data_IF_248824752581
#
_entry.id   IF_248824752581
#
_cell.length_a   1.000
_cell.length_b   1.000
_cell.length_c   1.000
_cell.angle_alpha   90.00
_cell.angle_beta   90.00
_cell.angle_gamma   90.00
#
_symmetry.space_group_name_H-M   'P 1'
#
loop_
_entity.id
_entity.type
_entity.pdbx_description
1 polymer ?
#
# COMPACT_ATOMS: atom_id res chain seq x y z
N UNK A 1 21.97 5.18 9.18
CA UNK A 1 21.59 4.85 7.82
C UNK A 1 20.37 6.59 7.92
N UNK A 2 20.82 7.27 6.99
CA UNK A 2 19.83 8.03 6.38
C UNK A 2 18.42 7.57 5.99
N UNK A 3 17.76 7.77 6.47
CA UNK A 3 15.87 7.28 6.11
C UNK A 3 15.49 8.09 4.79
N UNK A 4 15.35 7.54 3.82
CA UNK A 4 15.26 8.51 2.30
C UNK A 4 14.08 8.72 2.51
N UNK A 5 13.30 9.77 2.25
CA UNK A 5 11.98 10.97 2.23
C UNK A 5 11.35 9.87 0.93
N UNK A 6 9.89 10.22 1.50
CA UNK A 6 8.96 9.15 0.49
C UNK A 6 7.98 9.88 -0.07
N UNK A 7 7.50 9.98 -1.46
CA UNK A 7 6.40 10.31 -1.96
C UNK A 7 5.67 9.26 -2.63
N UNK A 8 4.11 9.76 -1.66
CA UNK A 8 3.60 8.92 -2.14
C UNK A 8 1.88 9.58 -2.81
N UNK A 9 1.51 9.04 -3.82
CA UNK A 9 0.73 9.96 -4.46
C UNK A 9 -0.69 8.96 -5.04
N UNK A 10 -1.24 8.97 -4.41
CA UNK A 10 -3.14 8.59 -5.02
C UNK A 10 -3.08 9.37 -6.55
N UNK A 11 -3.28 8.16 -7.32
CA UNK A 11 -3.76 8.86 -8.81
C UNK A 11 -4.88 9.30 -9.37
N UNK A 12 -5.56 8.11 -8.61
CA UNK A 12 -7.24 8.17 -8.99
C UNK A 12 -7.45 7.66 -7.98
N UNK A 13 -9.54 8.32 -7.54
CA UNK A 13 -10.18 7.64 -6.86
C UNK A 13 -10.97 6.04 -7.45
N UNK A 14 -10.68 5.98 -8.76
CA UNK A 14 -10.94 5.28 -8.99
C UNK A 14 -10.62 3.45 -8.56
N UNK A 15 -11.49 2.84 -8.26
CA UNK A 15 -11.01 1.17 -8.37
C UNK A 15 -11.77 0.33 -8.94
N UNK A 16 -11.55 -0.63 -9.67
CA UNK A 16 -11.83 -1.77 -10.41
C UNK A 16 -12.85 -2.80 -9.41
N UNK A 17 -12.23 -2.56 -7.87
CA UNK A 17 -12.35 -3.59 -6.83
C UNK A 17 -13.39 -3.16 -5.61
N UNK A 18 -14.50 -3.45 -4.87
CA UNK A 18 -14.87 -3.20 -3.77
C UNK A 18 -14.26 -3.31 -2.62
N UNK A 19 -13.15 -3.75 -2.12
CA UNK A 19 -13.12 -4.89 -1.30
C UNK A 19 -13.65 -4.00 -0.11
N UNK A 20 -14.51 -5.18 1.17
CA UNK A 20 -15.56 -4.70 2.10
C UNK A 20 -14.35 -3.97 3.07
N UNK A 21 -12.99 -4.48 3.21
CA UNK A 21 -12.28 -4.24 4.43
C UNK A 21 -11.89 -2.55 4.08
N UNK A 22 -11.60 -1.82 2.38
CA UNK A 22 -11.14 -0.91 2.20
C UNK A 22 -11.50 0.19 2.86
N UNK A 23 -10.83 1.21 3.66
CA UNK A 23 -11.15 2.56 4.08
C UNK A 23 -10.96 3.73 3.41
N UNK A 24 -10.14 3.58 1.93
CA UNK A 24 -9.47 4.64 1.02
C UNK A 24 -8.95 5.38 1.77
N UNK A 25 -7.99 4.86 2.19
CA UNK A 25 -7.10 5.64 2.83
C UNK A 25 -7.46 6.59 4.35
N UNK A 26 -8.76 6.62 4.62
CA UNK A 26 -9.73 7.28 5.04
C UNK A 26 -9.64 9.00 4.73
N UNK A 27 -10.05 8.56 3.80
CA UNK A 27 -10.63 10.05 3.03
C UNK A 27 -12.53 9.76 2.85
N UNK A 28 -13.01 10.83 2.59
CA UNK A 28 -14.12 11.24 2.70
C UNK A 28 -14.86 10.53 1.01
N UNK A 29 -15.30 9.70 1.39
CA UNK A 29 -16.17 8.79 0.51
C UNK A 29 -17.21 9.61 -0.14
N UNK A 30 -18.16 10.51 0.37
CA UNK A 30 -19.21 11.54 0.14
C UNK A 30 -18.83 12.39 -1.03
N UNK A 31 -17.24 12.77 -0.87
CA UNK A 31 -16.62 13.59 -1.87
C UNK A 31 -16.12 13.04 -2.99
N UNK A 32 -16.77 13.53 -4.44
CA UNK A 32 -16.37 13.46 -5.48
C UNK A 32 -14.84 14.44 -5.95
N UNK A 33 -14.10 13.36 -5.87
CA UNK A 33 -12.31 13.83 -6.02
C UNK A 33 -12.26 13.85 -7.37
N UNK A 34 -11.07 15.36 -8.09
CA UNK A 34 -10.86 15.47 -9.24
C UNK A 34 -10.11 15.03 -9.13
N UNK A 35 -9.32 13.85 -10.17
CA UNK A 35 -8.12 13.40 -10.03
C UNK A 35 -7.51 14.49 -10.91
N UNK A 36 -6.05 15.17 -10.57
CA UNK A 36 -5.29 15.84 -11.21
C UNK A 36 -4.60 15.31 -13.07
N UNK A 37 -4.18 16.13 -14.17
CA UNK A 37 -3.74 15.70 -15.18
C UNK A 37 -2.49 14.98 -14.95
N UNK A 38 -1.92 14.38 -15.83
CA UNK A 38 -0.41 13.45 -15.21
C UNK A 38 0.54 14.66 -15.75
N UNK A 39 0.18 15.62 -16.27
CA UNK A 39 1.53 16.72 -16.50
C UNK A 39 1.33 17.14 -15.13
N UNK A 40 0.40 17.90 -14.53
CA UNK A 40 0.11 18.31 -12.59
C UNK A 40 0.68 17.19 -12.03
N UNK A 41 0.56 16.52 -11.97
CA UNK A 41 0.99 15.48 -10.98
C UNK A 41 2.60 14.83 -11.20
N UNK A 42 3.54 15.23 -12.71
CA UNK A 42 4.56 14.56 -12.90
C UNK A 42 5.58 16.43 -12.41
N UNK A 43 4.68 17.16 -12.80
CA UNK A 43 5.27 18.81 -12.22
C UNK A 43 6.07 18.45 -10.71
N UNK A 44 4.74 18.18 -9.84
CA UNK A 44 4.96 17.90 -8.84
C UNK A 44 6.61 16.82 -8.47
N UNK A 45 5.95 15.18 -9.26
CA UNK A 45 6.70 14.46 -8.92
C UNK A 45 8.22 15.21 -8.47
N UNK A 46 8.78 15.73 -10.42
CA UNK A 46 9.73 16.70 -10.63
C UNK A 46 10.62 17.49 -9.60
N UNK A 47 9.29 18.39 -8.84
CA UNK A 47 10.32 19.08 -7.42
C UNK A 47 10.15 18.34 -6.21
N UNK A 48 9.48 17.49 -6.12
CA UNK A 48 9.93 16.43 -5.24
C UNK A 48 11.07 15.80 -5.43
N UNK A 49 11.46 15.19 -6.26
CA UNK A 49 12.61 14.49 -6.46
C UNK A 49 14.14 15.54 -6.48
N UNK A 50 13.87 16.87 -7.10
CA UNK A 50 15.11 17.19 -6.51
C UNK A 50 15.23 17.95 -5.24
N UNK A 51 14.11 17.91 -4.26
CA UNK A 51 14.43 18.09 -2.90
C UNK A 51 14.22 16.58 -1.94
N UNK A 52 14.73 15.73 -3.17
CA UNK A 52 15.51 14.39 -1.84
C UNK A 52 14.33 13.55 -1.64
N UNK A 53 12.83 13.76 -1.92
CA UNK A 53 11.99 12.95 -1.96
C UNK A 53 12.41 11.26 -3.25
N UNK A 54 13.31 10.75 -3.05
CA UNK A 54 14.01 9.97 -4.00
C UNK A 54 12.92 7.97 -4.18
N UNK A 55 11.92 8.39 -3.37
CA UNK A 55 11.29 7.20 -2.81
C UNK A 55 9.93 7.09 -3.38
N UNK A 56 9.13 7.03 -4.39
CA UNK A 56 8.11 7.23 -5.32
C UNK A 56 6.83 6.24 -5.12
N UNK A 57 5.62 6.28 -4.33
CA UNK A 57 4.69 5.37 -4.50
C UNK A 57 3.57 5.50 -5.47
N UNK A 58 3.22 4.99 -6.01
CA UNK A 58 1.72 5.32 -7.19
C UNK A 58 0.78 4.28 -6.26
N UNK A 59 -0.17 4.88 -5.69
CA UNK A 59 -1.35 4.04 -4.96
C UNK A 59 -2.75 4.85 -5.07
N UNK A 60 -3.48 4.17 -4.47
CA UNK A 60 -4.92 4.73 -4.16
C UNK A 60 -5.56 4.52 -5.16
N UNK A 61 -7.01 4.21 -5.43
CA UNK A 61 -8.29 3.81 -5.75
C UNK A 61 -7.99 2.13 -6.49
N UNK A 62 -7.61 2.08 -7.91
CA UNK A 62 -6.50 1.31 -8.61
C UNK A 62 -5.79 1.82 -9.40
N UNK A 63 -4.06 2.24 -8.88
CA UNK A 63 -3.61 3.35 -9.54
C UNK A 63 -3.22 2.95 -11.53
N UNK A 64 -3.44 1.11 -11.71
CA UNK A 64 -3.14 0.91 -12.94
C UNK A 64 -4.71 1.02 -13.50
N UNK A 65 -6.05 1.29 -13.15
CA UNK A 65 -6.44 2.05 -14.13
C UNK A 65 -6.01 3.93 -14.99
N UNK A 66 -4.95 3.90 -14.36
CA UNK A 66 -4.09 5.54 -14.87
C UNK A 66 -2.52 5.05 -15.46
N UNK A 67 -2.60 3.46 -15.90
CA UNK A 67 -1.80 2.84 -16.58
C UNK A 67 -0.89 3.86 -18.02
N UNK A 68 -1.36 4.07 -18.71
CA UNK A 68 -0.94 4.74 -19.53
C UNK A 68 -0.28 6.13 -18.98
N UNK A 69 -0.61 7.30 -17.87
CA UNK A 69 -0.10 7.89 -17.16
C UNK A 69 1.00 7.55 -16.18
N UNK A 70 1.31 6.39 -15.81
CA UNK A 70 2.43 5.77 -14.99
C UNK A 70 3.65 5.45 -16.23
N UNK A 71 3.38 5.19 -17.65
CA UNK A 71 4.14 4.69 -18.57
C UNK A 71 4.40 6.05 -18.80
N UNK A 72 3.75 7.19 -19.10
CA UNK A 72 4.63 8.23 -19.55
C UNK A 72 5.32 9.05 -18.30
N UNK A 73 5.02 8.94 -17.09
CA UNK A 73 5.86 9.12 -15.93
C UNK A 73 7.02 8.16 -16.16
N UNK A 74 7.54 7.04 -16.20
CA UNK A 74 8.42 6.17 -16.68
C UNK A 74 9.30 7.16 -17.79
N UNK A 75 8.73 7.02 -18.89
CA UNK A 75 9.66 8.03 -19.94
C UNK A 75 10.18 9.01 -19.68
N UNK A 76 9.32 10.53 -19.08
CA UNK A 76 10.08 10.91 -18.62
C UNK A 76 11.08 11.40 -17.62
N UNK A 77 10.58 10.21 -16.86
CA UNK A 77 12.02 10.31 -16.15
C UNK A 77 12.93 9.66 -16.27
N UNK A 78 13.25 8.87 -17.58
CA UNK A 78 13.90 8.09 -17.98
C UNK A 78 15.18 9.34 -18.63
N UNK A 79 14.10 10.57 -20.00
CA UNK A 79 14.39 11.38 -20.56
C UNK A 79 15.08 12.56 -19.41
N UNK A 80 14.64 12.79 -18.64
CA UNK A 80 15.50 13.64 -17.17
C UNK A 80 16.70 12.66 -16.42
N UNK A 81 17.13 11.27 -16.39
CA UNK A 81 18.02 10.92 -16.21
C UNK A 81 17.83 10.60 -14.59
N UNK A 82 16.44 10.82 -14.12
CA UNK A 82 15.75 10.38 -12.61
C UNK A 82 15.54 8.96 -12.21
N UNK A 83 15.60 8.51 -11.51
CA UNK A 83 15.67 7.45 -11.36
C UNK A 83 15.84 6.80 -9.47
N UNK A 84 14.24 7.39 -8.96
CA UNK A 84 14.03 6.96 -8.07
C UNK A 84 13.47 5.60 -7.75
N UNK A 85 13.65 4.91 -6.57
CA UNK A 85 12.82 3.66 -5.94
C UNK A 85 11.13 3.84 -6.68
N UNK A 86 10.88 2.96 -7.19
CA UNK A 86 9.81 3.05 -7.29
C UNK A 86 8.94 2.11 -7.15
N UNK A 87 7.74 2.30 -6.32
CA UNK A 87 6.56 1.10 -6.11
C UNK A 87 5.08 1.23 -6.37
N UNK A 88 4.66 0.70 -7.17
CA UNK A 88 3.27 0.65 -6.89
C UNK A 88 2.57 -0.37 -6.73
N UNK A 89 1.28 0.05 -5.66
CA UNK A 89 0.49 -0.16 -5.03
C UNK A 89 -0.80 -0.84 -5.53
N UNK A 90 -1.24 -2.17 -5.55
CA UNK A 90 -2.50 -2.44 -6.79
C UNK A 90 -2.77 -3.92 -6.41
N UNK A 91 -3.96 -4.14 -6.81
CA UNK A 91 -4.59 -5.32 -7.05
C UNK A 91 -3.90 -6.58 -8.18
N UNK A 92 -3.32 -6.09 -8.93
CA UNK A 92 -2.54 -6.87 -9.47
C UNK A 92 -3.68 -7.17 -11.20
N UNK A 93 -4.77 -6.68 -10.98
CA UNK A 93 -5.51 -6.90 -12.19
C UNK A 93 -5.16 -6.39 -13.68
N UNK A 94 -5.01 -5.52 -13.52
CA UNK A 94 -4.38 -4.58 -14.62
C UNK A 94 -2.89 -4.94 -14.85
N UNK A 95 -2.16 -5.65 -14.86
CA UNK A 95 -1.09 -5.79 -14.81
C UNK A 95 0.07 -6.25 -16.27
N UNK A 96 -1.35 -5.75 -17.78
CA UNK A 96 -0.70 -6.14 -18.64
C UNK A 96 0.22 -6.01 -19.52
N UNK A 97 0.85 -7.06 -20.40
CA UNK A 97 2.16 -7.00 -20.97
C UNK A 97 3.04 -5.74 -21.09
N UNK A 98 2.00 -5.20 -21.96
CA UNK A 98 2.56 -3.63 -21.87
C UNK A 98 3.08 -3.23 -20.60
N UNK A 99 2.61 -2.35 -19.87
CA UNK A 99 3.42 -2.14 -18.58
C UNK A 99 4.16 -2.85 -17.81
N UNK A 100 4.51 -3.76 -17.97
CA UNK A 100 5.40 -5.22 -17.47
C UNK A 100 6.74 -4.80 -18.08
N UNK A 101 6.26 -4.92 -19.44
CA UNK A 101 7.35 -4.70 -20.36
C UNK A 101 8.20 -2.71 -20.66
N UNK A 102 6.91 -2.21 -19.75
CA UNK A 102 7.62 -0.67 -19.82
C UNK A 102 8.12 -0.84 -18.37
N UNK A 103 7.99 -1.22 -17.35
CA UNK A 103 8.47 -1.15 -16.00
C UNK A 103 9.46 -2.28 -15.99
N UNK A 104 9.83 -3.05 -16.82
CA UNK A 104 11.32 -4.27 -16.64
C UNK A 104 12.70 -2.95 -17.68
N UNK A 105 12.00 -2.00 -18.23
CA UNK A 105 13.01 -1.25 -18.25
C UNK A 105 13.69 -0.14 -17.80
N UNK A 106 12.93 0.14 -16.89
CA UNK A 106 13.77 0.96 -15.64
C UNK A 106 14.66 0.82 -14.63
N UNK A 107 15.49 1.90 -15.09
CA UNK A 107 16.95 1.97 -14.68
C UNK A 107 17.01 2.06 -12.93
N UNK A 108 16.47 2.86 -11.76
CA UNK A 108 16.21 2.30 -10.73
C UNK A 108 15.28 1.47 -10.33
N UNK A 109 15.64 0.93 -8.82
CA UNK A 109 15.05 0.06 -8.14
C UNK A 109 13.35 0.42 -8.42
N UNK A 110 12.69 -0.81 -8.72
CA UNK A 110 11.00 -0.94 -8.90
C UNK A 110 10.42 -2.13 -8.25
N UNK A 111 9.29 -2.06 -7.80
CA UNK A 111 8.60 -3.11 -6.99
C UNK A 111 7.03 -2.89 -7.20
N UNK A 112 6.39 -3.51 -7.89
CA UNK A 112 4.98 -4.44 -7.50
C UNK A 112 4.48 -4.60 -5.57
N UNK A 113 3.63 -3.93 -5.28
CA UNK A 113 2.95 -4.10 -3.80
C UNK A 113 1.61 -4.89 -4.27
N UNK A 114 1.23 -5.91 -4.28
CA UNK A 114 0.42 -6.51 -4.93
C UNK A 114 -0.70 -7.30 -3.54
N UNK A 115 -1.47 -6.24 -3.51
CA UNK A 115 -2.46 -6.69 -2.55
C UNK A 115 -3.68 -7.68 -3.37
N UNK A 116 -3.53 -9.19 -1.90
CA UNK A 116 -4.24 -10.21 -3.17
C UNK A 116 -5.11 -11.03 -1.57
N UNK A 117 -4.44 -10.67 -0.39
CA UNK A 117 -5.66 -10.90 0.82
C UNK A 117 -6.48 -12.53 0.63
N UNK A 118 -6.45 -13.11 -0.43
CA UNK A 118 -6.80 -14.70 -0.25
C UNK A 118 -6.22 -15.97 -1.55
N UNK A 119 -5.94 -16.03 -1.06
CA UNK A 119 -5.33 -17.77 -2.48
C UNK A 119 -6.72 -18.47 -2.54
N UNK A 120 -7.46 -18.51 -1.75
CA UNK A 120 -8.99 -19.37 -2.09
C UNK A 120 -9.78 -18.33 -3.30
N UNK A 121 -10.28 -18.72 -4.46
CA UNK A 121 -10.90 -17.88 -5.47
C UNK A 121 -12.31 -17.87 -4.63
N UNK A 122 -13.17 -18.32 -4.15
CA UNK A 122 -14.38 -18.31 -3.46
C UNK A 122 -13.92 -17.16 -2.51
N UNK A 123 -13.39 -17.13 -1.49
CA UNK A 123 -13.18 -16.28 -0.36
C UNK A 123 -12.06 -14.46 -1.01
N UNK A 124 -11.64 -14.95 -1.86
CA UNK A 124 -11.12 -13.70 -3.14
C UNK A 124 -12.19 -13.07 -3.41
N UNK A 125 -13.32 -13.69 -4.15
CA UNK A 125 -14.30 -12.76 -4.77
C UNK A 125 -15.31 -11.81 -3.66
N UNK A 126 -15.54 -13.02 -2.51
CA UNK A 126 -16.05 -12.40 -1.64
C UNK A 126 -15.13 -11.38 -1.05
N UNK A 127 -14.33 -11.15 -0.84
CA UNK A 127 -12.96 -9.53 -0.69
C UNK A 127 -13.32 -8.73 -1.56
N UNK A 128 -13.37 -8.69 -2.87
CA UNK A 128 -13.61 -7.87 -3.56
C UNK A 128 -14.91 -7.19 -4.01
N UNK A 129 -16.16 -8.12 -3.46
CA UNK A 129 -16.91 -7.61 -3.47
C UNK A 129 -17.85 -6.85 -5.05
N UNK A 130 -17.25 -7.49 -6.16
CA UNK A 130 -17.99 -7.33 -7.57
C UNK A 130 -19.30 -7.69 -8.03
N UNK A 131 -20.20 -8.51 -7.15
CA UNK A 131 -21.05 -9.04 -7.26
C UNK A 131 -22.37 -8.33 -7.35
N UNK A 132 -22.96 -8.25 -8.86
CA UNK A 132 -24.17 -8.20 -8.91
C UNK A 132 -24.05 -8.66 -10.62
N UNK A 133 -23.65 -9.91 -11.30
CA UNK A 133 -23.75 -10.49 -12.33
C UNK A 133 -22.93 -12.24 -12.62
N UNK A 134 -22.41 -12.48 -11.65
CA UNK A 134 -21.65 -13.78 -11.25
C UNK A 134 -22.43 -14.86 -10.71
N UNK A 135 -23.82 -15.19 -10.52
CA UNK A 135 -23.98 -16.62 -10.49
C UNK A 135 -23.61 -17.29 -11.10
N UNK A 136 -22.50 -18.02 -11.67
CA UNK A 136 -21.71 -19.14 -12.11
C UNK A 136 -20.35 -19.04 -12.16
N UNK A 137 -20.06 -20.40 -11.17
CA UNK A 137 -18.87 -20.76 -10.70
C UNK A 137 -17.39 -20.79 -11.69
N UNK A 138 -18.00 -21.02 -12.93
CA UNK A 138 -17.01 -20.65 -14.05
C UNK A 138 -16.57 -18.73 -14.11
N UNK A 139 -17.12 -17.68 -13.53
CA UNK A 139 -16.63 -16.26 -13.18
C UNK A 139 -15.75 -16.15 -12.20
N UNK A 140 -15.70 -16.79 -11.49
CA UNK A 140 -15.59 -16.77 -9.73
C UNK A 140 -13.82 -16.91 -9.62
N UNK A 141 -13.33 -18.02 -10.75
CA UNK A 141 -11.92 -18.57 -10.67
C UNK A 141 -10.96 -17.27 -11.80
N UNK A 142 -11.56 -16.56 -12.62
CA UNK A 142 -10.84 -15.90 -13.48
C UNK A 142 -10.20 -14.63 -13.37
N UNK A 143 -10.76 -14.18 -12.09
CA UNK A 143 -10.11 -12.70 -11.57
C UNK A 143 -8.74 -13.43 -10.80
N UNK A 144 -9.08 -14.17 -10.04
CA UNK A 144 -7.87 -14.43 -9.28
C UNK A 144 -6.67 -15.45 -10.18
N UNK A 145 -7.22 -16.48 -11.01
CA UNK A 145 -6.19 -16.80 -11.96
C UNK A 145 -5.44 -15.94 -12.95
N UNK A 146 -6.10 -14.73 -13.07
CA UNK A 146 -5.55 -13.73 -14.03
C UNK A 146 -4.55 -12.69 -12.86
N UNK A 147 -4.72 -12.45 -12.00
CA UNK A 147 -3.38 -12.12 -11.00
C UNK A 147 -2.87 -13.02 -11.02
N UNK A 148 -2.83 -14.22 -10.58
CA UNK A 148 -1.59 -14.92 -10.67
C UNK A 148 -0.79 -15.17 -11.64
N UNK A 149 -1.53 -15.20 -12.86
CA UNK A 149 -0.64 -15.15 -13.79
C UNK A 149 -0.13 -13.92 -14.57
N UNK A 150 -0.48 -12.53 -13.99
CA UNK A 150 -0.15 -11.45 -14.09
C UNK A 150 1.55 -11.15 -12.68
N UNK A 151 1.10 -12.28 -11.92
CA UNK A 151 2.30 -12.39 -11.00
C UNK A 151 3.37 -13.11 -11.75
N UNK A 152 3.21 -14.12 -12.22
CA UNK A 152 3.77 -14.94 -12.91
C UNK A 152 5.17 -14.55 -13.70
N UNK A 153 4.27 -13.71 -15.15
CA UNK A 153 4.38 -12.58 -16.01
C UNK A 153 5.77 -11.83 -15.63
N UNK A 154 4.86 -10.90 -14.70
CA UNK A 154 6.19 -10.23 -13.85
C UNK A 154 7.42 -10.84 -13.17
N UNK A 155 7.63 -11.73 -12.90
CA UNK A 155 7.99 -12.86 -12.08
C UNK A 155 9.93 -13.45 -13.14
N UNK A 156 8.91 -13.36 -14.10
CA UNK A 156 9.31 -14.17 -15.96
C UNK A 156 10.39 -13.20 -16.35
N UNK A 157 9.98 -11.35 -15.84
CA UNK A 157 10.72 -10.38 -16.49
C UNK A 157 11.53 -9.77 -15.14
N UNK A 158 12.19 -11.03 -13.98
CA UNK A 158 12.54 -10.65 -12.92
C UNK A 158 12.10 -9.02 -12.51
N UNK A 159 10.86 -8.82 -12.50
CA UNK A 159 9.97 -7.48 -11.33
C UNK A 159 10.09 -8.18 -9.59
N UNK A 160 10.54 -6.84 -9.39
CA UNK A 160 10.52 -7.59 -7.68
C UNK A 160 8.96 -7.38 -7.45
N UNK A 161 8.26 -8.58 -6.38
CA UNK A 161 6.68 -8.16 -6.05
C UNK A 161 7.26 -8.26 -4.62
N UNK A 162 5.91 -7.67 -3.69
CA UNK A 162 6.26 -7.92 -2.40
C UNK A 162 4.43 -8.24 -2.69
N UNK A 163 4.35 -9.13 -1.99
CA UNK A 163 2.46 -9.44 -1.64
C UNK A 163 2.49 -9.20 -0.50
N UNK A 164 0.70 -7.95 -0.57
CA UNK A 164 0.43 -7.84 1.05
C UNK A 164 -1.03 -8.60 1.08
N UNK A 165 -1.43 -9.22 2.65
CA UNK A 165 -2.38 -9.50 2.77
C UNK A 165 -2.91 -8.69 4.59
N UNK A 166 -4.15 -8.20 4.07
CA UNK A 166 -4.92 -7.94 5.45
C UNK A 166 -5.33 -8.80 5.68
N UNK A 167 -5.09 -9.12 7.08
CA UNK A 167 -5.16 -10.58 8.17
C UNK A 167 -6.81 -10.60 8.63
N UNK A 168 -7.69 -11.53 7.83
CA UNK A 168 -8.93 -11.53 8.21
C UNK A 168 -9.67 -13.13 8.68
N UNK A 169 -10.04 -12.62 9.99
CA UNK A 169 -10.53 -13.58 10.75
C UNK A 169 -11.58 -14.77 10.04
N UNK A 170 -11.31 -15.77 9.99
CA UNK A 170 -12.24 -17.11 9.29
C UNK A 170 -11.68 -16.84 7.93
N UNK A 171 -11.10 -16.21 7.22
CA UNK A 171 -10.66 -16.07 6.15
C UNK A 171 -9.35 -16.83 5.63
N UNK A 172 -8.51 -16.15 6.16
CA UNK A 172 -6.97 -15.75 6.02
C UNK A 172 -6.10 -16.55 6.72
N UNK A 173 -6.65 -16.27 8.22
CA UNK A 173 -5.75 -16.00 9.10
C UNK A 173 -5.64 -17.92 10.42
N UNK A 174 -6.20 -18.52 9.57
CA UNK A 174 -5.73 -20.23 9.75
C UNK A 174 -4.29 -20.66 9.75
N UNK A 175 -3.86 -21.44 10.77
CA UNK A 175 -2.32 -21.82 10.21
C UNK A 175 -2.06 -22.47 8.97
N UNK A 176 -3.23 -23.32 8.84
CA UNK A 176 -2.84 -23.97 6.96
C UNK A 176 -2.67 -22.79 6.10
N UNK A 177 -3.88 -22.07 5.86
CA UNK A 177 -3.73 -20.72 5.16
C UNK A 177 -2.64 -19.93 5.11
N UNK A 178 -2.03 -19.55 6.00
CA UNK A 178 -0.92 -18.62 6.73
C UNK A 178 0.31 -19.55 6.14
N UNK A 179 0.00 -21.11 5.89
CA UNK A 179 1.25 -21.84 5.23
C UNK A 179 1.45 -21.69 3.80
N UNK A 180 -0.09 -21.90 3.58
CA UNK A 180 -0.23 -21.84 1.76
C UNK A 180 -0.01 -20.43 1.03
N UNK A 181 -0.06 -19.36 1.87
CA UNK A 181 0.52 -18.22 1.16
C UNK A 181 1.53 -18.05 1.61
N UNK A 182 2.66 -18.35 2.50
CA UNK A 182 3.92 -18.63 2.22
C UNK A 182 4.99 -19.40 1.80
N UNK A 183 4.13 -20.54 1.36
CA UNK A 183 4.59 -21.77 0.33
C UNK A 183 4.15 -21.13 -0.77
N UNK A 184 3.06 -20.27 -1.49
CA UNK A 184 2.86 -19.59 -2.90
C UNK A 184 3.73 -18.17 -2.98
N UNK A 185 4.63 -18.08 -2.15
CA UNK A 185 5.18 -17.00 -2.31
C UNK A 185 6.73 -17.43 -2.55
N UNK A 186 7.04 -18.57 -2.38
CA UNK A 186 8.19 -18.99 -2.48
C UNK A 186 8.11 -19.81 -3.84
N UNK A 187 6.94 -20.72 -4.40
CA UNK A 187 6.90 -20.99 -5.43
C UNK A 187 6.58 -20.57 -6.54
N UNK A 188 6.35 -18.94 -5.98
CA UNK A 188 6.37 -17.88 -7.36
C UNK A 188 7.37 -16.98 -7.43
N UNK A 189 8.29 -17.51 -6.76
CA UNK A 189 10.09 -16.61 -6.74
C UNK A 189 9.52 -15.59 -6.54
N UNK A 190 8.85 -15.02 -4.76
CA UNK A 190 8.74 -13.88 -4.43
C UNK A 190 8.91 -14.07 -2.90
N UNK A 191 9.92 -13.03 -2.67
CA UNK A 191 10.85 -12.82 -1.30
C UNK A 191 10.55 -12.25 -0.47
N UNK A 192 9.45 -11.18 -0.23
CA UNK A 192 8.39 -11.03 0.23
C UNK A 192 6.91 -10.72 0.62
N UNK A 193 6.41 -11.16 1.60
CA UNK A 193 4.86 -11.11 2.17
C UNK A 193 4.55 -9.66 3.60
N UNK A 194 4.27 -9.02 3.57
CA UNK A 194 3.54 -8.43 4.36
C UNK A 194 2.24 -8.84 4.48
N UNK A 195 1.97 -9.38 5.89
CA UNK A 195 0.73 -9.15 6.80
C UNK A 195 0.12 -7.85 7.60
N UNK A 196 -0.80 -7.17 7.28
CA UNK A 196 -1.09 -6.06 8.09
C UNK A 196 -2.59 -6.47 8.78
N UNK A 197 -2.78 -6.03 10.19
CA UNK A 197 -3.94 -5.92 10.84
C UNK A 197 -5.11 -5.11 10.37
N UNK A 198 -6.24 -6.03 10.49
CA UNK A 198 -7.48 -5.28 9.99
C UNK A 198 -7.46 -4.12 10.72
N UNK A 199 -7.63 -2.84 10.12
CA UNK A 199 -8.18 -1.56 11.17
C UNK A 199 -9.50 -1.43 10.57
N UNK A 200 -10.06 -1.45 11.49
CA UNK A 200 -11.53 -1.10 12.28
C UNK A 200 -12.15 0.75 11.91
N UNK A 201 -12.75 0.97 11.10
CA UNK A 201 -12.87 2.64 11.51
C UNK A 201 -14.20 3.00 12.15
N UNK A 202 -14.27 3.53 12.39
CA UNK A 202 -15.52 4.47 13.11
C UNK A 202 -16.73 4.20 11.44
N UNK A 203 -17.75 3.99 11.81
CA UNK A 203 -18.74 3.18 10.32
C UNK A 203 -18.59 1.97 9.97
N UNK A 204 -17.53 1.24 10.13
CA UNK A 204 -17.45 -0.10 9.90
C UNK A 204 -17.72 -1.15 11.09
N UNK A 205 -18.37 -0.80 11.97
CA UNK A 205 -18.14 -1.61 13.02
C UNK A 205 -18.05 -3.13 12.92
N UNK A 206 -19.13 -3.79 11.96
CA UNK A 206 -19.28 -5.18 11.53
C UNK A 206 -18.25 -5.85 10.90
N UNK A 207 -16.90 -5.37 10.80
CA UNK A 207 -15.77 -5.49 10.47
C UNK A 207 -14.68 -6.10 11.31
N UNK A 208 -15.81 -6.05 13.24
CA UNK A 208 -14.22 -6.53 13.86
C UNK A 208 -14.80 -8.06 14.24
N UNK A 209 -15.74 -8.71 13.31
CA UNK A 209 -16.02 -10.22 13.16
C UNK A 209 -15.20 -10.39 12.13
N UNK A 210 -14.41 -9.76 11.39
CA UNK A 210 -12.91 -10.23 10.67
C UNK A 210 -11.63 -10.27 11.68
N UNK A 211 -11.64 -9.45 12.52
CA UNK A 211 -10.58 -9.24 13.36
C UNK A 211 -9.78 -9.88 13.83
N UNK A 212 -8.55 -9.50 13.61
CA UNK A 212 -7.77 -10.69 15.01
C UNK A 212 -6.32 -10.08 15.37
N UNK A 213 -5.87 -9.99 16.40
CA UNK A 213 -4.25 -9.22 16.91
C UNK A 213 -3.67 -9.97 16.23
N UNK A 214 -2.72 -9.26 15.72
CA UNK A 214 -1.51 -10.35 14.73
C UNK A 214 -0.62 -10.93 16.04
N UNK A 215 -0.51 -10.61 16.99
CA UNK A 215 0.18 -11.16 17.66
C UNK A 215 -0.18 -12.56 17.70
N UNK A 216 -1.63 -12.97 17.63
CA UNK A 216 -2.20 -14.34 17.61
C UNK A 216 -1.72 -14.98 16.57
N UNK A 217 -1.34 -14.00 15.28
CA UNK A 217 -0.79 -14.98 14.61
C UNK A 217 1.03 -15.36 14.33
N UNK A 218 1.45 -14.30 15.24
CA UNK A 218 2.59 -13.95 15.37
C UNK A 218 2.90 -15.67 16.13
N UNK A 219 1.98 -16.01 17.34
CA UNK A 219 2.37 -16.88 18.09
C UNK A 219 2.43 -18.25 17.70
N UNK A 220 1.02 -18.84 16.96
CA UNK A 220 1.05 -20.15 16.09
C UNK A 220 1.83 -20.06 15.32
N UNK A 221 3.23 -19.36 14.85
CA UNK A 221 4.26 -19.29 13.93
C UNK A 221 5.18 -18.91 14.19
N UNK A 222 5.76 -19.10 15.36
CA UNK A 222 6.55 -18.40 16.18
C UNK A 222 7.99 -19.24 16.13
N UNK A 223 7.56 -20.94 15.80
CA UNK A 223 8.55 -22.17 15.70
C UNK A 223 9.08 -22.09 14.18
N UNK A 224 8.00 -21.77 13.22
CA UNK A 224 8.53 -21.52 11.60
C UNK A 224 8.98 -20.53 11.17
N UNK A 225 9.00 -19.43 12.34
CA UNK A 225 9.42 -18.28 11.45
C UNK A 225 10.98 -17.55 12.78
N UNK A 226 11.98 -17.18 11.61
CA UNK A 226 13.22 -16.98 12.90
C UNK A 226 13.01 -14.95 12.77
N UNK A 227 13.23 -14.30 13.82
CA UNK A 227 13.04 -13.14 13.67
C UNK A 227 14.30 -12.34 13.30
N UNK A 228 14.23 -11.82 12.73
CA UNK A 228 15.03 -10.51 11.52
C UNK A 228 15.66 -9.39 12.36
N UNK A 229 13.82 -8.32 12.52
CA UNK A 229 13.94 -7.53 13.46
C UNK A 229 13.11 -6.85 14.03
N UNK A 230 13.12 -6.30 15.23
CA UNK A 230 12.11 -5.91 16.06
C UNK A 230 11.94 -4.70 16.41
N UNK A 231 12.75 -3.41 16.28
CA UNK A 231 13.02 -2.50 16.77
C UNK A 231 12.53 -1.49 15.63
N UNK A 232 11.04 -1.62 14.82
CA UNK A 232 10.35 -0.92 14.15
C UNK A 232 9.00 -0.72 14.71
N UNK A 233 8.93 0.06 15.19
CA UNK A 233 7.23 0.34 16.12
C UNK A 233 6.19 -0.73 15.00
N UNK A 234 5.13 -0.86 15.40
CA UNK A 234 4.57 -1.81 15.05
C UNK A 234 5.01 -2.51 14.05
N UNK A 235 6.13 -3.05 13.67
CA UNK A 235 6.69 -3.41 12.62
C UNK A 235 7.70 -4.58 13.08
N UNK A 236 7.65 -6.23 12.93
CA UNK A 236 8.01 -7.14 12.98
C UNK A 236 8.23 -7.77 11.69
N UNK A 237 9.77 -7.84 11.63
CA UNK A 237 10.16 -8.94 10.30
C UNK A 237 11.20 -9.88 10.53
N UNK A 238 10.81 -11.24 9.68
CA UNK A 238 10.70 -12.47 10.05
C UNK A 238 11.47 -13.07 8.77
N UNK A 239 12.28 -14.16 8.64
CA UNK A 239 12.41 -15.29 7.92
C UNK A 239 11.62 -16.50 7.50
N UNK A 240 11.21 -16.73 7.21
CA UNK A 240 10.24 -18.32 6.65
C UNK A 240 11.51 -19.36 5.41
N UNK A 241 11.95 -20.36 6.39
CA UNK A 241 12.38 -21.05 5.69
C UNK A 241 14.06 -20.34 4.98
N UNK A 242 14.59 -19.65 5.67
CA UNK A 242 15.66 -18.54 5.37
C UNK A 242 15.72 -18.00 4.39
N UNK A 243 14.31 -18.08 3.13
CA UNK A 243 14.17 -17.36 2.37
C UNK A 243 12.90 -16.43 1.82
N UNK A 244 11.86 -16.08 2.25
CA UNK A 244 11.38 -15.22 2.59
C UNK A 244 10.90 -14.33 3.60
N UNK A 245 11.12 -13.25 3.28
CA UNK A 245 10.69 -12.02 4.73
C UNK A 245 9.60 -12.23 4.76
N UNK A 246 9.22 -11.96 6.15
CA UNK A 246 7.35 -12.00 6.49
C UNK A 246 7.34 -10.90 7.35
N UNK A 247 6.58 -9.88 6.70
CA UNK A 247 6.64 -8.81 7.68
C UNK A 247 5.09 -8.82 8.31
N UNK A 248 5.13 -8.74 9.59
CA UNK A 248 3.96 -8.40 10.41
C UNK A 248 3.66 -7.14 10.70
N UNK A 249 2.83 -6.04 10.47
CA UNK A 249 2.55 -4.97 10.34
C UNK A 249 1.34 -4.88 11.49
N UNK A 250 1.21 -3.88 12.42
CA UNK A 250 0.20 -3.75 13.61
C UNK A 250 -0.20 -2.67 13.16
N UNK A 251 -1.90 -2.48 12.94
CA UNK A 251 -2.68 -1.31 12.45
C UNK A 251 -3.11 -0.80 13.68
N UNK A 252 -2.80 -0.48 14.85
CA UNK A 252 -3.46 0.14 16.09
C UNK A 252 -2.46 1.65 15.96
N UNK A 253 -3.45 2.75 15.56
CA UNK A 253 -3.03 4.04 15.70
C UNK A 253 -3.74 4.17 17.34
N UNK A 254 -2.87 3.96 18.17
CA UNK A 254 -2.91 4.25 19.64
C UNK A 254 -1.74 4.71 20.10
N UNK A 255 -0.83 4.70 19.71
CA UNK A 255 0.41 4.93 20.31
C UNK A 255 0.72 6.38 20.08
N UNK A 256 -0.22 7.49 19.62
CA UNK A 256 0.08 8.71 19.52
C UNK A 256 1.15 9.19 18.09
N UNK A 257 1.30 10.53 17.96
CA UNK A 257 2.32 10.80 17.43
C UNK A 257 3.64 10.66 17.59
N UNK A 258 3.95 10.25 18.61
CA UNK A 258 5.21 10.52 19.49
C UNK A 258 5.98 9.24 19.14
N UNK A 259 6.11 8.40 18.38
CA UNK A 259 6.57 7.80 17.98
C UNK A 259 7.18 7.85 15.90
N UNK A 260 5.93 8.84 15.33
CA UNK A 260 6.01 9.61 14.52
C UNK A 260 6.64 11.02 14.35
N UNK A 261 7.79 11.16 14.86
CA UNK A 261 8.65 12.35 15.72
C UNK A 261 9.67 13.01 14.00
N UNK A 262 9.31 12.51 12.99
CA UNK A 262 9.68 12.72 11.67
C UNK A 262 8.86 11.90 10.85
N UNK A 263 8.07 13.12 10.40
CA UNK A 263 7.04 12.24 9.16
C UNK A 263 8.12 13.13 7.99
N UNK A 264 8.19 11.94 7.19
CA UNK A 264 9.21 12.21 6.13
C UNK A 264 8.76 11.95 4.56
N UNK A 265 7.09 11.47 4.89
CA UNK A 265 6.71 11.04 3.83
C UNK A 265 5.75 11.85 3.68
N UNK A 266 5.25 12.35 2.46
CA UNK A 266 4.15 13.44 1.77
C UNK A 266 3.03 12.12 0.95
N UNK A 267 2.19 12.17 2.08
CA UNK A 267 0.95 11.71 0.74
C UNK A 267 -0.06 12.86 0.33
N UNK A 268 -0.38 12.34 -0.77
CA UNK A 268 -0.90 13.06 -1.46
C UNK A 268 -2.28 12.45 -2.57
N UNK A 269 -3.56 13.09 -2.39
CA UNK A 269 -4.67 12.66 -2.87
C UNK A 269 -4.61 12.99 -4.45
N UNK A 270 -5.46 12.46 -4.93
CA UNK A 270 -5.39 12.32 -6.50
C UNK A 270 -5.61 14.32 -6.84
N UNK A 271 -6.44 14.72 -6.23
CA UNK A 271 -6.64 16.26 -5.91
C UNK A 271 -5.28 16.73 -5.83
N UNK A 272 -4.12 16.23 -5.55
CA UNK A 272 -2.67 17.17 -5.15
C UNK A 272 -3.06 18.11 -4.13
N UNK A 273 -3.91 17.27 -2.71
CA UNK A 273 -3.60 17.74 -1.59
C UNK A 273 -2.72 16.90 -0.66
N UNK A 274 -1.92 17.41 0.19
CA UNK A 274 -1.12 16.78 0.93
C UNK A 274 -1.68 16.68 2.69
N UNK A 275 -1.95 15.29 2.65
CA UNK A 275 -2.38 15.36 4.12
C UNK A 275 -1.04 14.79 4.99
N UNK A 276 -0.76 15.21 6.62
CA UNK A 276 0.28 15.11 7.06
C UNK A 276 0.23 13.46 7.77
N UNK A 277 -0.42 13.33 7.87
CA UNK A 277 -1.12 11.64 8.48
C UNK A 277 -2.33 11.18 8.15
N UNK A 278 -2.82 9.99 7.76
CA UNK A 278 -3.80 9.02 7.90
C UNK A 278 -5.39 9.84 8.73
N UNK A 279 -4.80 9.47 9.80
CA UNK A 279 -6.09 10.07 11.24
C UNK A 279 -6.41 11.97 10.62
N UNK A 280 -5.80 12.25 9.87
CA UNK A 280 -6.03 13.81 9.51
C UNK A 280 -6.27 13.79 8.15
N UNK A 281 -6.90 13.08 7.29
CA UNK A 281 -7.16 12.92 6.10
C UNK A 281 -7.51 14.10 5.77
N UNK A 282 -8.78 14.56 6.55
CA UNK A 282 -9.49 16.02 6.60
C UNK A 282 -8.93 16.77 6.47
N UNK A 283 -7.29 17.17 7.22
CA UNK A 283 -6.95 18.60 6.86
C UNK A 283 -6.06 18.28 6.06
N UNK A 284 -6.13 18.48 4.92
CA UNK A 284 -5.27 18.67 3.80
C UNK A 284 -5.22 20.29 3.29
N UNK A 285 -3.69 20.06 2.45
CA UNK A 285 -3.03 21.40 1.95
C UNK A 285 -2.91 21.37 0.97
N UNK A 286 -3.75 21.88 -0.50
CA UNK A 286 -3.49 21.51 -1.84
C UNK A 286 -2.00 22.14 -2.15
N UNK A 287 -1.35 21.26 -2.60
CA UNK A 287 0.42 21.54 -3.21
C UNK A 287 0.21 21.92 -4.47
N UNK A 288 1.20 22.54 -4.71
CA UNK A 288 1.53 23.07 -6.21
C UNK A 288 3.06 22.80 -6.38
N UNK A 289 3.80 23.29 -7.12
CA UNK A 289 5.23 23.07 -7.72
C UNK A 289 6.13 23.90 -6.31
N UNK A 290 5.49 25.42 -6.01
CA UNK A 290 5.72 26.55 -5.84
C UNK A 290 5.40 26.28 -4.41
N UNK A 291 4.60 25.61 -3.86
CA UNK A 291 4.57 25.73 -2.40
C UNK A 291 4.74 23.87 -1.42
N UNK A 292 4.92 23.43 -2.26
CA UNK A 292 5.13 22.05 -1.94
C UNK A 292 5.89 22.06 -0.43
N UNK A 293 6.94 22.21 -0.31
CA UNK A 293 7.55 22.22 0.56
C UNK A 293 7.34 23.47 2.00
N UNK A 294 6.45 24.45 1.92
CA UNK A 294 5.64 24.93 2.56
C UNK A 294 4.76 24.20 3.39
N UNK A 295 4.06 23.68 2.53
CA UNK A 295 2.69 22.87 2.89
C UNK A 295 3.25 21.87 3.68
N UNK A 296 4.06 20.69 3.15
CA UNK A 296 4.87 19.99 4.21
C UNK A 296 5.61 20.16 5.27
N UNK A 297 5.89 21.35 5.33
CA UNK A 297 6.28 22.46 6.79
C UNK A 297 5.07 22.72 7.38
N UNK A 298 4.18 23.15 6.87
CA UNK A 298 3.17 23.22 8.10
C UNK A 298 2.50 21.88 8.29
N UNK A 299 2.37 20.68 7.37
CA UNK A 299 1.98 19.77 8.15
C UNK A 299 2.25 19.18 9.10
N UNK A 300 3.87 19.22 9.24
CA UNK A 300 5.00 19.19 10.43
C UNK A 300 4.43 19.62 11.43
N UNK A 301 4.37 20.76 11.03
CA UNK A 301 3.99 21.64 12.20
C UNK A 301 2.61 21.38 13.46
N UNK A 302 1.70 20.99 12.38
CA UNK A 302 0.42 20.71 12.70
C UNK A 302 0.76 19.40 13.79
N UNK A 303 1.24 18.01 13.30
CA UNK A 303 1.75 16.64 14.12
C UNK A 303 2.37 17.06 15.28
N UNK A 304 3.41 18.10 15.58
CA UNK A 304 3.74 18.42 16.64
C UNK A 304 3.20 19.05 17.41
N UNK A 305 2.13 19.93 17.16
CA UNK A 305 0.84 20.63 17.69
C UNK A 305 0.23 19.48 18.43
N UNK A 306 -0.06 18.83 17.60
CA UNK A 306 -1.20 17.80 18.09
C UNK A 306 -0.69 16.88 19.23
N UNK A 307 1.39 16.10 19.03
CA UNK A 307 1.69 15.90 19.91
C UNK A 307 1.69 16.60 21.64
N UNK A 308 2.10 17.87 21.44
CA UNK A 308 1.66 18.84 22.62
C UNK A 308 0.38 18.65 23.33
N UNK A 309 -0.50 18.59 22.59
CA UNK A 309 -1.69 18.98 23.02
C UNK A 309 -2.48 17.29 23.40
N UNK A 310 -1.81 16.54 23.30
CA UNK A 310 -1.98 15.32 23.82
C UNK A 310 -1.29 14.91 25.20
N UNK A 311 -0.17 15.28 25.09
CA UNK A 311 0.76 15.21 26.71
C UNK A 311 -0.27 15.83 27.60
N UNK A 312 -0.41 16.90 27.62
CA UNK A 312 -1.37 17.47 28.16
C UNK A 312 -2.57 17.40 28.61
N UNK A 313 -3.07 16.28 28.05
CA UNK A 313 -4.29 15.24 28.62
C UNK A 313 -4.08 14.71 29.25
N UNK A 314 -2.48 13.86 29.63
CA UNK A 314 -2.29 12.31 30.18
C UNK A 314 -2.27 12.76 31.67
N UNK A 315 -2.11 14.40 32.23
CA UNK A 315 -2.10 14.23 33.50
C UNK A 315 -3.38 15.08 34.18
N UNK A 316 -4.86 14.32 34.03
CA UNK A 316 -5.83 14.44 34.68
C UNK A 316 -6.61 13.59 34.94
#
# INVERSE_FOLDING_TARGET
MEISKSLRISLTEKCNYRCFFCHEEGLDMSKKRISKTKEEVYDLIEIALKNGYNDLTFTDGEPLTKKKDIQWYFKKLDHKKMYPDITIVTNGFLMDDELLECVSKYKGNFKFNISLHSLNPEDYEKIICLAENLNSEKVMDVRFKKVVENIRKAKLRNLNIKLNFVLLKGINTGKDKIREILEFALQNNIDYIKFLELLVIEGKKELYKYFTEIEQIEEVWKDELKLLLKDIPRRKLYLYKDKLKVELQKCTCSFGCSNCLKNRDVNLTAELKYFPCFILSNENYEVKRENLLEKVKLGNEKIMDLLRSMEKTVHC
#
